data_IF_633646882574
#
_entry.id   IF_633646882574
#
_cell.length_a   1.000
_cell.length_b   1.000
_cell.length_c   1.000
_cell.angle_alpha   90.00
_cell.angle_beta   90.00
_cell.angle_gamma   90.00
#
_symmetry.space_group_name_H-M   'P 1'
#
loop_
_entity.id
_entity.type
_entity.pdbx_description
1 polymer ?
#
# COMPACT_ATOMS: atom_id res chain seq x y z
N UNK A 1 8.46 -9.34 16.30
CA UNK A 1 9.09 -8.90 14.90
C UNK A 1 8.76 -7.30 15.07
N UNK A 2 9.02 -6.81 14.35
CA UNK A 2 8.31 -5.04 14.15
C UNK A 2 8.16 -5.20 12.42
N UNK A 3 7.67 -3.53 12.19
CA UNK A 3 7.16 -3.30 11.18
C UNK A 3 7.74 -3.38 9.80
N UNK A 4 8.81 -2.86 10.14
CA UNK A 4 9.60 -2.69 8.47
C UNK A 4 9.97 -3.89 8.14
N UNK A 5 10.88 -5.10 9.66
CA UNK A 5 11.07 -6.43 9.19
C UNK A 5 9.96 -7.13 8.61
N UNK A 6 8.68 -7.07 9.24
CA UNK A 6 7.69 -7.43 8.58
C UNK A 6 7.29 -7.32 7.06
N UNK A 7 7.52 -6.17 6.77
CA UNK A 7 6.98 -5.92 5.05
C UNK A 7 8.02 -6.30 4.33
N UNK A 8 9.04 -6.64 5.12
CA UNK A 8 10.46 -6.86 4.24
C UNK A 8 10.01 -8.94 3.95
N UNK A 9 9.71 -9.58 4.99
CA UNK A 9 9.59 -10.54 5.23
C UNK A 9 8.43 -10.98 3.55
N UNK A 10 7.25 -10.19 3.96
CA UNK A 10 6.17 -10.14 3.13
C UNK A 10 6.48 -10.45 2.20
N UNK A 11 7.39 -9.64 1.49
CA UNK A 11 7.91 -9.37 -0.10
C UNK A 11 9.05 -11.08 -0.11
N UNK A 12 9.40 -11.67 0.85
CA UNK A 12 10.39 -12.88 0.85
C UNK A 12 9.32 -14.53 1.39
N UNK A 13 8.29 -14.03 1.35
CA UNK A 13 7.60 -15.65 1.70
C UNK A 13 8.24 -16.79 0.13
N UNK A 14 7.90 -18.22 0.69
CA UNK A 14 8.53 -19.06 -0.58
C UNK A 14 7.52 -18.77 -1.74
N UNK A 15 5.79 -18.86 -1.43
CA UNK A 15 4.76 -18.86 -2.02
C UNK A 15 3.79 -17.52 -1.48
N UNK A 16 3.05 -17.47 -3.12
CA UNK A 16 2.31 -16.13 -2.85
C UNK A 16 1.41 -16.37 -2.49
N UNK A 17 0.76 -15.30 -1.41
CA UNK A 17 -0.71 -15.35 -0.80
C UNK A 17 -1.55 -15.45 -2.01
N UNK A 18 -2.74 -16.02 -1.31
CA UNK A 18 -4.44 -15.22 -1.99
C UNK A 18 -3.97 -13.83 -1.96
N UNK A 19 -5.09 -13.58 -3.56
CA UNK A 19 -5.41 -11.77 -3.33
C UNK A 19 -6.38 -11.63 -1.92
N UNK A 20 -7.15 -11.99 -1.71
CA UNK A 20 -7.87 -11.42 -0.38
C UNK A 20 -6.42 -11.29 1.06
N UNK A 21 -5.69 -12.25 0.96
CA UNK A 21 -5.28 -11.88 1.57
C UNK A 21 -3.88 -10.67 1.52
N UNK A 22 -3.42 -10.72 0.30
CA UNK A 22 -2.75 -9.59 -0.15
C UNK A 22 -3.51 -8.17 0.08
N UNK A 23 -4.92 -8.31 -0.02
CA UNK A 23 -5.32 -7.11 -0.11
C UNK A 23 -5.85 -6.43 1.22
N UNK A 24 -6.05 -7.59 2.20
CA UNK A 24 -6.14 -7.66 3.83
C UNK A 24 -4.46 -6.93 4.19
N UNK A 25 -3.57 -6.90 3.61
CA UNK A 25 -2.22 -6.16 4.29
C UNK A 25 -2.22 -5.17 3.46
N UNK A 26 -2.19 -4.77 1.88
CA UNK A 26 -2.26 -3.95 1.74
C UNK A 26 -3.08 -2.78 2.16
N UNK A 27 -4.52 -2.94 3.26
CA UNK A 27 -5.55 -2.07 3.75
C UNK A 27 -4.57 -1.65 4.26
N UNK A 28 -3.79 -2.47 5.28
CA UNK A 28 -3.91 -2.20 7.15
C UNK A 28 -2.23 -1.47 6.57
N UNK A 29 -1.35 -1.98 5.84
CA UNK A 29 0.17 -0.75 5.57
C UNK A 29 -0.36 0.36 5.06
N UNK A 30 -1.46 0.88 4.02
CA UNK A 30 -1.79 2.36 3.87
C UNK A 30 -2.36 2.65 4.80
N UNK A 31 -3.05 2.19 5.54
CA UNK A 31 -3.54 3.27 6.67
C UNK A 31 -2.20 3.54 8.07
N UNK A 32 -1.88 2.22 7.54
CA UNK A 32 -0.58 2.57 9.50
C UNK A 32 0.85 3.25 8.22
N UNK A 33 1.32 3.57 7.41
CA UNK A 33 1.68 4.37 6.28
C UNK A 33 0.98 6.01 6.37
N UNK A 34 0.25 6.19 5.84
CA UNK A 34 -0.34 7.43 5.01
C UNK A 34 -1.96 7.73 5.87
N UNK A 35 -2.26 7.39 6.93
CA UNK A 35 -3.27 7.09 7.97
C UNK A 35 -4.44 6.73 7.10
N UNK A 36 -5.66 7.87 7.11
CA UNK A 36 -6.97 7.57 6.69
C UNK A 36 -6.95 8.18 5.15
N UNK A 37 -7.92 7.42 4.42
CA UNK A 37 -7.64 7.60 2.81
C UNK A 37 -8.00 9.51 3.05
N UNK A 38 -7.57 9.94 2.21
CA UNK A 38 -8.10 11.09 1.54
C UNK A 38 -9.28 11.36 0.90
N UNK A 39 -10.16 12.69 1.24
CA UNK A 39 -11.23 12.85 0.83
C UNK A 39 -11.06 13.44 -0.63
N UNK A 40 -11.98 13.12 -2.12
CA UNK A 40 -11.57 13.81 -2.80
C UNK A 40 -11.64 15.51 -2.94
N UNK A 41 -12.01 15.89 -1.83
CA UNK A 41 -12.16 17.72 -1.50
C UNK A 41 -11.04 17.93 -0.66
N UNK A 42 -9.97 16.89 -0.09
CA UNK A 42 -8.91 17.36 0.52
C UNK A 42 -7.66 17.49 -0.26
N UNK A 43 -8.23 16.95 -1.49
CA UNK A 43 -7.30 16.93 -2.50
C UNK A 43 -6.62 18.72 -3.37
N UNK A 44 -8.13 19.39 -3.54
CA UNK A 44 -8.07 20.86 -3.93
C UNK A 44 -7.49 21.64 -3.15
N UNK A 45 -7.15 21.43 -1.51
CA UNK A 45 -6.21 22.23 -0.49
C UNK A 45 -4.85 22.23 -0.76
N UNK A 46 -4.55 21.22 -1.53
CA UNK A 46 -3.00 20.78 -1.69
C UNK A 46 -2.24 21.33 -3.44
N UNK A 47 -3.54 21.76 -3.87
CA UNK A 47 -3.39 22.26 -5.52
C UNK A 47 -3.23 23.98 -5.38
N UNK A 48 -1.98 23.94 -5.43
CA UNK A 48 -1.53 25.80 -6.07
C UNK A 48 -2.85 26.21 -6.63
N UNK A 49 -3.59 27.31 -6.18
CA UNK A 49 -4.52 28.10 -6.83
C UNK A 49 -4.32 28.53 -8.42
N UNK A 50 -2.68 28.41 -8.73
CA UNK A 50 -2.59 28.91 -10.28
C UNK A 50 -2.60 27.72 -11.09
N UNK A 51 -2.44 26.24 -10.65
CA UNK A 51 -3.01 24.84 -11.17
C UNK A 51 -4.49 24.82 -11.45
N UNK A 52 -5.28 25.33 -10.58
CA UNK A 52 -6.60 25.01 -10.45
C UNK A 52 -7.28 26.46 -12.00
N UNK A 53 -7.00 27.13 -12.29
CA UNK A 53 -6.96 28.14 -13.01
C UNK A 53 -6.69 27.36 -14.38
N UNK A 54 -5.36 26.65 -14.31
CA UNK A 54 -5.00 26.06 -15.78
C UNK A 54 -5.88 24.51 -16.47
N UNK A 55 -6.01 24.19 -15.02
CA UNK A 55 -7.72 22.76 -15.19
C UNK A 55 -9.00 23.33 -15.68
N UNK A 56 -9.41 24.60 -15.41
CA UNK A 56 -10.54 25.16 -15.71
C UNK A 56 -10.55 26.25 -16.76
N UNK A 57 -9.67 26.24 -17.13
CA UNK A 57 -9.14 27.37 -18.99
C UNK A 57 -9.20 25.68 -20.13
N UNK A 58 -8.09 24.94 -19.71
CA UNK A 58 -8.08 23.97 -20.72
C UNK A 58 -9.03 22.83 -20.57
N UNK A 59 -10.04 22.69 -21.00
CA UNK A 59 -11.63 21.98 -21.00
C UNK A 59 -11.44 21.06 -22.65
N UNK A 60 -10.14 21.25 -23.11
CA UNK A 60 -10.57 20.67 -24.78
C UNK A 60 -9.20 19.57 -24.91
N UNK A 61 -7.97 20.09 -24.20
CA UNK A 61 -6.45 19.21 -24.13
C UNK A 61 -6.15 18.77 -22.76
N UNK A 62 -6.51 17.26 -22.84
CA UNK A 62 -6.04 16.65 -21.52
C UNK A 62 -5.00 15.71 -22.29
N UNK A 63 -3.87 16.03 -22.31
CA UNK A 63 -2.84 15.31 -23.20
C UNK A 63 -1.13 16.17 -22.98
N UNK A 64 -0.93 16.57 -21.56
CA UNK A 64 0.19 16.66 -21.07
C UNK A 64 0.07 17.58 -19.79
N UNK A 65 -0.55 16.30 -18.39
CA UNK A 65 0.77 17.11 -17.33
C UNK A 65 1.15 15.48 -16.50
N UNK A 66 2.25 15.04 -17.21
CA UNK A 66 3.15 14.11 -16.54
C UNK A 66 3.87 14.78 -15.49
N UNK A 67 3.33 15.22 -14.70
CA UNK A 67 4.03 15.06 -13.32
C UNK A 67 3.45 13.98 -12.54
N UNK A 68 4.70 13.39 -11.88
CA UNK A 68 4.70 12.30 -10.91
C UNK A 68 3.18 12.39 -9.76
N UNK A 69 3.42 14.03 -9.42
CA UNK A 69 2.38 14.48 -7.89
C UNK A 69 0.85 14.55 -8.92
N UNK A 70 0.70 14.53 -9.63
CA UNK A 70 -0.95 14.49 -9.85
C UNK A 70 -1.11 13.00 -10.63
N UNK A 71 -0.51 12.57 -10.78
CA UNK A 71 -0.57 10.65 -11.06
C UNK A 71 -0.62 10.25 -9.64
N UNK A 72 0.17 10.48 -8.67
CA UNK A 72 0.14 9.78 -7.13
C UNK A 72 -1.29 10.49 -6.41
N UNK A 73 -1.98 11.92 -6.99
CA UNK A 73 -3.22 11.76 -5.89
C UNK A 73 -3.99 11.69 -7.06
N UNK A 74 -4.10 11.21 -8.39
CA UNK A 74 -5.33 10.23 -8.79
C UNK A 74 -5.40 8.88 -8.36
N UNK A 75 -4.49 7.97 -8.14
CA UNK A 75 -4.61 6.74 -7.65
C UNK A 75 -5.32 6.44 -6.32
N UNK A 76 -5.17 7.41 -5.04
CA UNK A 76 -5.45 7.38 -3.87
C UNK A 76 -7.25 8.39 -3.37
N UNK A 77 -7.56 8.45 -4.73
CA UNK A 77 -9.02 8.83 -5.00
C UNK A 77 -10.20 7.77 -5.79
N UNK A 78 -11.48 7.79 -5.10
CA UNK A 78 -12.18 6.56 -5.42
C UNK A 78 -12.51 6.19 -6.59
N UNK A 79 -11.55 4.99 -7.24
CA UNK A 79 -11.19 4.34 -8.50
C UNK A 79 -12.81 3.95 -9.56
N UNK A 80 -12.77 4.38 -10.84
CA UNK A 80 -14.06 4.14 -11.07
C UNK A 80 -14.32 2.77 -11.67
N UNK A 81 -15.50 2.23 -11.62
CA UNK A 81 -16.05 0.74 -11.41
C UNK A 81 -15.81 -0.01 -12.58
N UNK A 82 -14.95 0.08 -13.48
CA UNK A 82 -14.77 -0.17 -14.51
C UNK A 82 -13.02 -0.98 -14.08
N UNK A 83 -12.34 -1.09 -13.08
CA UNK A 83 -11.31 -0.90 -12.20
C UNK A 83 -11.67 -1.88 -11.39
N UNK A 84 -12.00 -2.86 -11.38
CA UNK A 84 -12.18 -3.91 -10.25
C UNK A 84 -10.64 -4.10 -9.35
N UNK A 85 -9.59 -4.26 -9.68
CA UNK A 85 -8.46 -4.74 -8.80
C UNK A 85 -8.59 -3.49 -8.38
N UNK A 86 -8.37 -2.02 -8.83
CA UNK A 86 -7.96 -1.07 -7.95
C UNK A 86 -9.27 -0.73 -6.88
N UNK A 87 -10.36 -0.78 -7.36
CA UNK A 87 -11.67 -0.82 -6.47
C UNK A 87 -11.64 -1.48 -5.18
N UNK A 88 -11.05 -2.89 -5.51
CA UNK A 88 -11.02 -3.87 -4.18
C UNK A 88 -9.86 -3.43 -2.92
N UNK A 89 -8.46 -2.91 -3.21
CA UNK A 89 -7.36 -2.11 -3.33
C UNK A 89 -8.26 -0.79 -2.07
N UNK A 90 -8.46 -0.33 -3.01
CA UNK A 90 -9.26 0.92 -2.29
C UNK A 90 -10.38 0.98 -1.14
N UNK A 91 -11.30 -0.36 -1.18
CA UNK A 91 -12.32 -0.72 0.02
C UNK A 91 -11.14 -1.45 0.90
N UNK A 92 -10.16 -2.08 0.46
CA UNK A 92 -9.28 -2.53 1.47
C UNK A 92 -8.66 -1.30 2.87
N UNK A 93 -8.24 -0.51 1.79
CA UNK A 93 -7.70 0.71 2.82
C UNK A 93 -8.82 0.95 3.65
N UNK A 94 -10.15 1.64 2.77
CA UNK A 94 -11.31 2.31 3.43
C UNK A 94 -11.77 1.26 4.79
N UNK A 95 -11.99 -0.19 4.79
CA UNK A 95 -12.51 -0.67 5.73
C UNK A 95 -11.68 -0.64 7.09
N UNK A 96 -10.16 0.21 6.95
CA UNK A 96 -9.57 0.61 7.63
C UNK A 96 -9.31 2.01 8.20
N UNK A 97 -10.46 2.89 7.84
CA UNK A 97 -10.36 3.92 8.06
C UNK A 97 -10.75 4.02 9.60
N UNK A 98 -10.18 5.63 10.30
CA UNK A 98 -10.49 5.44 11.31
C UNK A 98 -9.21 4.79 12.63
N UNK A 99 -8.44 3.68 12.39
CA UNK A 99 -7.74 2.90 12.90
C UNK A 99 -6.43 3.70 13.22
N UNK A 100 -6.01 4.19 14.85
CA UNK A 100 -4.87 4.41 15.16
C UNK A 100 -3.40 3.11 14.04
N UNK A 101 -2.45 4.38 13.75
CA UNK A 101 -1.22 3.66 13.30
C UNK A 101 -0.66 2.85 13.96
N UNK A 102 -0.26 2.34 15.38
CA UNK A 102 -0.08 1.54 15.77
C UNK A 102 -0.89 0.37 16.36
N UNK A 103 -1.91 0.29 16.12
CA UNK A 103 -3.16 -0.48 16.07
C UNK A 103 -2.54 -1.29 14.90
N UNK A 104 -2.81 -0.60 13.73
CA UNK A 104 -2.46 -0.89 12.54
C UNK A 104 -1.12 -1.82 12.15
N UNK A 105 -0.05 -1.01 12.94
CA UNK A 105 1.42 -1.37 12.61
C UNK A 105 1.60 -2.93 13.72
N UNK A 106 0.89 -3.52 14.71
CA UNK A 106 0.30 -4.29 15.19
C UNK A 106 -0.14 -5.43 14.70
N UNK A 107 -1.43 -5.25 13.72
CA UNK A 107 -2.53 -6.20 13.17
C UNK A 107 -1.80 -6.88 11.69
N UNK A 108 -0.79 -5.73 11.04
CA UNK A 108 0.32 -6.31 10.44
C UNK A 108 1.29 -7.22 10.66
N UNK A 109 2.01 -6.82 11.42
CA UNK A 109 3.11 -7.62 12.34
C UNK A 109 2.35 -9.00 12.25
N UNK A 110 0.87 -9.52 13.34
CA UNK A 110 0.13 -10.72 13.45
C UNK A 110 -0.28 -11.23 12.30
N UNK A 111 -0.78 -10.58 11.35
CA UNK A 111 -1.24 -11.60 9.54
C UNK A 111 0.31 -11.65 9.23
N UNK A 112 1.47 -11.18 9.29
CA UNK A 112 2.61 -11.23 8.66
C UNK A 112 3.09 -12.49 9.43
N UNK A 113 3.48 -12.64 10.84
CA UNK A 113 3.73 -14.17 11.66
C UNK A 113 2.88 -15.20 10.76
N UNK A 114 1.38 -14.89 10.64
CA UNK A 114 0.84 -16.02 10.09
C UNK A 114 1.05 -16.29 8.57
N UNK A 115 1.05 -15.52 7.62
CA UNK A 115 1.87 -15.84 6.60
C UNK A 115 3.17 -16.51 6.49
N UNK A 116 4.15 -16.04 7.53
CA UNK A 116 5.11 -16.53 7.26
C UNK A 116 5.17 -18.11 7.63
N UNK A 117 4.43 -18.33 8.67
CA UNK A 117 3.98 -19.57 9.06
C UNK A 117 3.14 -20.46 8.05
N UNK A 118 2.23 -20.00 7.21
CA UNK A 118 1.41 -20.90 6.38
C UNK A 118 2.10 -20.75 4.87
N UNK A 119 3.33 -20.18 4.44
CA UNK A 119 3.91 -19.72 2.97
C UNK A 119 5.25 -20.27 2.91
N UNK A 120 5.99 -20.09 4.01
CA UNK A 120 7.67 -20.05 4.63
C UNK A 120 8.10 -18.98 3.95
N UNK A 121 9.15 -19.11 4.32
CA UNK A 121 10.39 -18.09 4.21
C UNK A 121 11.30 -18.85 3.08
N UNK A 122 11.53 -18.00 1.29
CA UNK A 122 12.54 -17.77 0.86
C UNK A 122 13.76 -17.63 1.38
N UNK A 123 14.18 -18.60 2.03
CA UNK A 123 15.73 -18.62 2.10
C UNK A 123 16.29 -18.67 0.65
N UNK A 124 17.27 -17.50 0.24
CA UNK A 124 18.18 -17.68 -0.43
C UNK A 124 19.79 -17.93 0.01
N UNK A 125 20.00 -19.14 0.24
CA UNK A 125 20.97 -19.59 0.62
C UNK A 125 22.13 -19.54 -0.30
N UNK A 126 23.09 -18.13 -0.42
CA UNK A 126 24.93 -18.07 -0.53
C UNK A 126 25.46 -18.90 0.22
N UNK A 127 26.44 -19.20 -0.05
CA UNK A 127 28.18 -20.59 0.34
C UNK A 127 28.28 -19.52 1.75
N UNK A 128 28.52 -18.47 1.94
CA UNK A 128 28.24 -17.84 3.19
C UNK A 128 27.88 -17.69 4.24
N UNK A 129 26.69 -17.34 3.46
CA UNK A 129 25.52 -18.01 4.58
C UNK A 129 24.78 -18.82 4.73
N UNK A 130 24.85 -20.13 4.78
CA UNK A 130 24.69 -21.03 5.52
C UNK A 130 25.95 -21.29 6.29
N UNK A 131 27.15 -20.77 6.67
CA UNK A 131 28.45 -21.00 7.18
C UNK A 131 28.63 -20.57 8.68
N UNK A 132 27.60 -19.33 9.00
CA UNK A 132 27.83 -17.98 10.12
C UNK A 132 26.40 -18.23 10.61
N UNK A 133 25.03 -18.68 9.93
CA UNK A 133 23.68 -18.26 10.47
C UNK A 133 23.38 -19.20 9.82
N UNK A 134 22.76 -20.31 10.69
CA UNK A 134 21.48 -20.49 11.31
C UNK A 134 20.90 -20.03 12.14
N UNK A 135 20.44 -18.98 11.96
CA UNK A 135 19.62 -18.27 12.78
C UNK A 135 18.09 -18.62 12.45
N UNK A 136 17.83 -19.33 13.56
CA UNK A 136 16.64 -19.86 13.79
C UNK A 136 16.12 -18.32 14.70
N UNK A 137 15.35 -17.33 14.04
CA UNK A 137 14.36 -16.21 13.76
C UNK A 137 12.72 -16.73 13.94
#
# INVERSE_FOLDING_TARGET
>A
MNFDIAAEEMRRLDSEPNEDEKLKLYGIYKQAIHGDIPSTEDYRSFISPSIIALLIYSRSNIATTNSVTFRKAYYDTKPSNTDQWNLRKYNAWIKNKGKDRQQCEKEYIQIAEEMIKKYGRKIVRCKWNSEVWTVDY
#
